data_IF_420180858959
#
_entry.id   IF_420180858959
#
_cell.length_a   1.000
_cell.length_b   1.000
_cell.length_c   1.000
_cell.angle_alpha   90.00
_cell.angle_beta   90.00
_cell.angle_gamma   90.00
#
_symmetry.space_group_name_H-M   'P 1'
#
loop_
_entity.id
_entity.type
_entity.pdbx_description
1 polymer ?
#
# COMPACT_ATOMS: atom_id res chain seq x y z
N UNK A 1 11.17 16.40 21.42
CA UNK A 1 9.58 16.47 21.58
C UNK A 1 9.13 15.27 21.85
N UNK A 2 8.26 14.81 22.11
CA UNK A 2 7.50 13.53 22.71
C UNK A 2 6.34 13.96 22.19
N UNK A 3 5.69 13.53 21.39
CA UNK A 3 3.73 13.24 20.76
C UNK A 3 3.25 12.13 21.47
N UNK A 4 1.97 12.98 21.81
CA UNK A 4 1.08 12.16 22.67
C UNK A 4 0.05 12.12 21.64
N UNK A 5 -0.35 11.31 20.87
CA UNK A 5 -1.65 11.75 19.52
C UNK A 5 -3.35 11.12 20.53
N UNK A 6 -4.11 11.72 20.19
CA UNK A 6 -5.17 11.70 20.66
C UNK A 6 -6.07 10.62 20.42
N UNK A 7 -6.86 9.74 20.28
CA UNK A 7 -7.95 9.37 19.80
C UNK A 7 -7.98 9.03 18.04
N UNK A 8 -8.62 10.14 17.98
CA UNK A 8 -8.64 10.02 16.25
C UNK A 8 -7.31 9.53 15.92
N UNK A 9 -6.15 10.67 16.05
CA UNK A 9 -5.09 10.36 15.95
C UNK A 9 -4.62 9.07 16.05
N UNK A 10 -4.49 8.49 16.73
CA UNK A 10 -4.66 7.25 17.00
C UNK A 10 -4.89 6.12 16.20
N UNK A 11 -6.16 5.90 15.86
CA UNK A 11 -7.08 5.31 14.74
C UNK A 11 -6.48 5.51 13.25
N UNK A 12 -6.18 6.93 13.04
CA UNK A 12 -5.53 7.22 11.68
C UNK A 12 -4.02 6.31 11.49
N UNK A 13 -3.36 6.61 12.73
CA UNK A 13 -2.08 5.72 12.59
C UNK A 13 -1.96 4.70 12.55
N UNK A 14 -2.86 3.93 13.08
CA UNK A 14 -3.10 2.37 13.41
C UNK A 14 -3.70 2.15 11.71
N UNK A 15 -4.82 3.03 10.99
CA UNK A 15 -5.46 3.06 9.96
C UNK A 15 -4.48 2.67 8.55
N UNK A 16 -3.58 4.04 8.97
CA UNK A 16 -2.76 4.16 7.97
C UNK A 16 -1.26 2.81 7.89
N UNK A 17 -0.57 2.59 8.64
CA UNK A 17 0.09 1.21 9.00
C UNK A 17 -0.82 0.01 8.45
N UNK A 18 -2.42 -0.15 8.81
CA UNK A 18 -2.74 -1.50 8.34
C UNK A 18 -3.25 -1.42 6.81
N UNK A 19 -3.45 -0.36 6.19
CA UNK A 19 -3.54 -0.16 4.94
C UNK A 19 -2.16 -0.29 4.28
N UNK A 20 -0.97 0.38 4.75
CA UNK A 20 0.41 0.24 3.97
C UNK A 20 0.67 -1.15 4.02
N UNK A 21 0.69 -2.21 5.49
CA UNK A 21 0.94 -3.46 5.24
C UNK A 21 0.09 -4.24 4.23
N UNK A 22 -0.89 -3.71 4.40
CA UNK A 22 -1.97 -4.99 2.82
C UNK A 22 -1.53 -5.01 1.85
N UNK A 23 -1.21 -3.74 1.34
CA UNK A 23 -0.73 -2.50 0.48
C UNK A 23 0.51 -3.76 -0.01
N UNK A 24 1.49 -3.63 0.36
CA UNK A 24 3.16 -4.06 0.43
C UNK A 24 3.00 -5.59 0.22
N UNK A 25 2.36 -6.45 1.17
CA UNK A 25 1.66 -7.89 0.73
C UNK A 25 0.73 -8.29 0.02
N UNK A 26 0.16 -7.45 -0.71
CA UNK A 26 -0.86 -7.50 -1.85
C UNK A 26 -0.08 -7.74 -3.12
N UNK A 27 0.96 -6.50 -3.03
CA UNK A 27 1.67 -5.99 -4.24
C UNK A 27 2.94 -7.24 -4.32
N UNK A 28 3.67 -7.62 -3.03
CA UNK A 28 4.73 -8.79 -2.94
C UNK A 28 4.30 -10.19 -3.46
N UNK A 29 2.93 -10.37 -3.20
CA UNK A 29 2.51 -11.70 -3.51
C UNK A 29 2.16 -11.52 -5.36
N UNK A 30 1.68 -10.47 -5.66
CA UNK A 30 1.12 -9.97 -7.16
C UNK A 30 2.62 -10.24 -8.00
N UNK A 31 3.70 -10.01 -7.56
CA UNK A 31 4.97 -9.35 -8.12
C UNK A 31 5.72 -10.99 -8.09
N UNK A 32 5.29 -12.15 -7.23
CA UNK A 32 6.15 -13.12 -6.78
C UNK A 32 5.20 -13.91 -8.00
N UNK A 33 3.74 -13.72 -7.94
CA UNK A 33 2.83 -14.97 -8.98
C UNK A 33 3.36 -14.36 -10.58
N UNK A 34 3.38 -13.06 -10.64
CA UNK A 34 3.71 -12.93 -11.92
C UNK A 34 5.53 -13.12 -12.64
N UNK A 35 6.53 -13.26 -11.72
CA UNK A 35 7.59 -13.80 -11.94
C UNK A 35 7.64 -15.34 -12.11
N UNK A 36 7.01 -15.87 -11.08
CA UNK A 36 6.34 -17.68 -11.50
C UNK A 36 5.84 -17.84 -12.91
N UNK A 37 4.91 -17.06 -13.02
CA UNK A 37 4.58 -17.56 -14.43
C UNK A 37 5.09 -16.73 -15.75
N UNK A 38 5.87 -15.99 -15.92
CA UNK A 38 6.24 -14.82 -17.35
C UNK A 38 7.46 -14.58 -16.73
N UNK A 39 7.97 -14.90 -15.70
CA UNK A 39 9.86 -14.30 -15.65
C UNK A 39 9.90 -13.02 -15.81
N UNK A 40 8.63 -12.25 -15.42
CA UNK A 40 8.81 -11.04 -15.72
C UNK A 40 8.46 -10.03 -14.24
N UNK A 41 8.66 -8.77 -13.74
CA UNK A 41 8.15 -7.95 -12.84
C UNK A 41 7.23 -7.23 -12.78
N UNK A 42 6.03 -7.16 -11.91
CA UNK A 42 4.99 -6.49 -12.12
C UNK A 42 5.64 -4.81 -11.26
N UNK A 43 5.94 -4.18 -12.24
CA UNK A 43 6.11 -2.69 -11.89
C UNK A 43 5.84 -1.19 -11.43
N UNK A 44 6.27 -0.50 -10.39
CA UNK A 44 5.75 0.12 -9.95
C UNK A 44 4.82 1.36 -10.83
N UNK A 45 4.60 1.27 -11.87
CA UNK A 45 3.82 1.83 -12.67
C UNK A 45 2.53 0.95 -13.08
N UNK A 46 2.88 -0.39 -12.88
CA UNK A 46 2.00 -1.13 -13.10
C UNK A 46 0.94 -1.49 -11.69
N UNK A 47 1.64 -1.46 -10.53
CA UNK A 47 1.16 -1.47 -8.98
C UNK A 47 0.42 -0.04 -8.95
N UNK A 48 0.49 1.21 -9.05
CA UNK A 48 0.14 2.86 -8.73
C UNK A 48 -1.20 2.67 -9.87
N UNK A 49 -0.93 1.76 -11.05
CA UNK A 49 -2.20 2.12 -11.89
C UNK A 49 -3.32 0.79 -11.17
N UNK A 50 -2.71 0.21 -10.92
CA UNK A 50 -3.59 -1.64 -9.81
C UNK A 50 -4.13 -0.87 -8.66
N UNK A 51 -3.29 -0.20 -8.26
CA UNK A 51 -4.12 0.68 -6.41
C UNK A 51 -4.87 1.48 -6.64
N UNK A 52 -4.82 2.05 -7.72
CA UNK A 52 -5.92 3.25 -8.25
C UNK A 52 -7.58 2.32 -8.30
N UNK A 53 -7.65 1.13 -8.97
CA UNK A 53 -8.74 0.73 -9.72
C UNK A 53 -9.02 -0.24 -8.13
N UNK A 54 -8.08 -0.95 -7.24
CA UNK A 54 -8.23 -1.51 -5.71
C UNK A 54 -9.04 -0.37 -4.97
N UNK A 55 -8.56 0.85 -4.74
CA UNK A 55 -9.12 1.61 -4.11
C UNK A 55 -10.92 1.91 -4.42
N UNK A 56 -11.12 1.92 -5.39
CA UNK A 56 -12.52 2.13 -5.92
C UNK A 56 -13.31 0.77 -5.42
N UNK A 57 -12.37 -0.30 -4.94
CA UNK A 57 -13.39 -1.59 -4.22
C UNK A 57 -13.13 -1.77 -2.89
N UNK A 58 -12.04 -1.02 -2.79
CA UNK A 58 -11.79 -1.09 -1.48
C UNK A 58 -11.59 0.78 -0.56
N UNK A 59 -12.68 0.92 -0.12
CA UNK A 59 -12.94 2.35 0.33
C UNK A 59 -12.32 2.44 1.41
N UNK A 60 -11.84 1.58 2.34
CA UNK A 60 -10.88 2.12 3.06
C UNK A 60 -9.40 2.14 3.05
N UNK A 61 -8.75 1.98 2.04
CA UNK A 61 -7.81 2.51 1.29
C UNK A 61 -7.70 3.53 0.76
N UNK A 62 -9.01 4.39 1.05
CA UNK A 62 -9.32 5.65 0.81
C UNK A 62 -8.74 6.43 2.13
N UNK A 63 -9.00 6.31 2.99
CA UNK A 63 -8.89 6.64 4.69
C UNK A 63 -7.43 6.91 4.61
N UNK A 64 -6.32 6.30 4.94
CA UNK A 64 -4.48 6.92 4.75
C UNK A 64 -4.70 7.61 3.86
N UNK A 65 -3.34 8.84 3.94
CA UNK A 65 -2.51 9.51 2.96
C UNK A 65 -2.30 8.65 1.79
N UNK A 66 -1.93 9.41 0.94
CA UNK A 66 -2.05 9.10 -0.63
C UNK A 66 -0.13 8.81 -0.98
N UNK A 67 0.46 9.56 -0.24
CA UNK A 67 1.42 9.18 0.02
C UNK A 67 2.36 7.94 0.78
N UNK A 68 1.80 7.91 1.80
CA UNK A 68 2.03 6.55 2.92
C UNK A 68 1.07 5.05 1.60
N UNK A 69 0.57 5.33 1.20
CA UNK A 69 -0.05 3.67 0.14
C UNK A 69 1.42 3.89 -1.40
N UNK A 70 1.70 5.53 -1.73
CA UNK A 70 2.29 5.19 -2.93
C UNK A 70 4.10 4.64 -2.37
N UNK A 71 4.20 5.62 -1.34
CA UNK A 71 5.73 5.03 -0.39
C UNK A 71 6.01 3.52 -0.43
N UNK A 72 4.51 2.83 0.08
CA UNK A 72 5.22 1.67 0.63
C UNK A 72 5.03 0.93 -0.87
N UNK A 73 4.51 1.19 -2.17
CA UNK A 73 5.09 0.76 -3.52
C UNK A 73 6.65 0.86 -4.18
N UNK A 74 7.04 2.41 -3.84
CA UNK A 74 8.16 2.34 -3.79
C UNK A 74 8.99 1.52 -3.01
N UNK A 75 8.53 1.08 -1.70
CA UNK A 75 9.59 0.27 -0.63
C UNK A 75 9.85 -1.25 -1.21
N UNK A 76 8.90 -1.79 -2.27
CA UNK A 76 8.87 -3.11 -3.35
C UNK A 76 9.44 -2.89 -4.28
N UNK A 77 9.86 -1.62 -4.78
CA UNK A 77 10.97 -1.74 -6.01
C UNK A 77 12.29 -1.47 -5.39
N UNK A 78 12.98 -1.37 -4.14
CA UNK A 78 14.29 -1.60 -3.56
C UNK A 78 14.55 -3.00 -3.14
#
# INVERSE_FOLDING_TARGET
>A
FRMYPNKKQQELINKTFGCCRFVYNKYLAKRIEVYENHKETFTYKQCSSDLTNLKKELEWLKEPDKFSLQNTLKDLEN
#
